data_IF_417121015634
#
_entry.id   IF_417121015634
#
_cell.length_a   1.000
_cell.length_b   1.000
_cell.length_c   1.000
_cell.angle_alpha   90.00
_cell.angle_beta   90.00
_cell.angle_gamma   90.00
#
_symmetry.space_group_name_H-M   'P 1'
#
loop_
_entity.id
_entity.type
_entity.pdbx_description
1 polymer ?
#
# COMPACT_ATOMS: atom_id res chain seq x y z
N UNK A 1 12.74 -38.22 14.03
CA UNK A 1 11.05 -39.01 14.53
C UNK A 1 10.15 -37.98 14.06
N UNK A 2 9.73 -37.55 13.17
CA UNK A 2 8.56 -36.54 12.39
C UNK A 2 7.96 -37.71 11.57
N UNK A 3 8.29 -38.51 10.34
CA UNK A 3 7.65 -39.09 9.42
C UNK A 3 6.86 -40.28 9.80
N UNK A 4 6.58 -40.89 11.11
CA UNK A 4 5.87 -41.63 11.46
C UNK A 4 4.42 -40.99 11.95
N UNK A 5 4.33 -40.14 12.36
CA UNK A 5 3.29 -39.63 13.11
C UNK A 5 2.41 -38.89 11.66
N UNK A 6 2.93 -38.54 10.48
CA UNK A 6 2.15 -37.98 9.20
C UNK A 6 1.30 -39.30 8.72
N UNK A 7 2.20 -40.70 8.83
CA UNK A 7 1.42 -41.50 8.10
C UNK A 7 0.31 -41.86 8.66
N UNK A 8 0.31 -41.87 10.44
CA UNK A 8 -0.72 -42.14 11.34
C UNK A 8 -1.89 -41.61 11.09
N UNK A 9 -1.78 -40.15 10.81
CA UNK A 9 -2.84 -39.16 10.28
C UNK A 9 -3.51 -39.37 9.06
N UNK A 10 -3.14 -40.30 8.12
CA UNK A 10 -3.42 -40.15 6.72
C UNK A 10 -4.18 -41.72 6.90
N UNK A 11 -3.67 -42.49 7.19
CA UNK A 11 -4.09 -43.60 7.52
C UNK A 11 -5.51 -44.01 7.87
N UNK A 12 -5.85 -43.26 9.30
CA UNK A 12 -7.35 -42.69 9.99
C UNK A 12 -7.78 -42.07 8.95
N UNK A 13 -7.67 -41.37 8.30
CA UNK A 13 -8.55 -40.64 7.27
C UNK A 13 -8.87 -41.48 6.33
N UNK A 14 -8.47 -42.40 6.10
CA UNK A 14 -8.50 -43.20 4.85
C UNK A 14 -10.10 -44.47 5.67
N UNK A 15 -9.65 -44.49 6.34
CA UNK A 15 -10.41 -45.83 7.21
C UNK A 15 -11.41 -44.73 7.26
N UNK A 16 -11.82 -43.62 7.88
CA UNK A 16 -13.25 -43.16 8.33
C UNK A 16 -13.50 -43.02 6.94
N UNK A 17 -13.35 -42.64 5.54
CA UNK A 17 -13.97 -42.50 4.39
C UNK A 17 -14.68 -43.69 4.05
N UNK A 18 -13.80 -44.98 3.96
CA UNK A 18 -14.56 -46.03 3.82
C UNK A 18 -15.77 -46.32 4.56
N UNK A 19 -15.86 -46.20 5.77
CA UNK A 19 -16.70 -46.58 6.93
C UNK A 19 -17.96 -45.62 6.25
N UNK A 20 -17.63 -44.41 6.07
CA UNK A 20 -18.64 -43.32 5.62
C UNK A 20 -19.44 -43.66 4.27
N UNK A 21 -18.41 -44.06 3.45
CA UNK A 21 -18.62 -44.62 1.97
C UNK A 21 -19.82 -45.81 2.02
N UNK A 22 -19.42 -46.78 3.15
CA UNK A 22 -19.90 -47.96 3.04
C UNK A 22 -21.37 -48.06 3.91
N UNK A 23 -22.07 -46.88 4.88
CA UNK A 23 -22.83 -46.61 5.63
C UNK A 23 -23.60 -45.87 4.68
N UNK A 24 -23.63 -45.18 3.54
CA UNK A 24 -24.46 -44.63 3.02
C UNK A 24 -24.34 -45.45 1.61
N UNK A 25 -23.96 -46.61 1.50
CA UNK A 25 -24.49 -47.72 0.29
C UNK A 25 -25.42 -48.56 0.87
N UNK A 26 -25.18 -48.24 2.31
CA UNK A 26 -26.10 -49.53 3.12
C UNK A 26 -27.68 -48.54 3.52
N UNK A 27 -27.86 -47.78 3.96
CA UNK A 27 -28.89 -46.39 3.78
C UNK A 27 -29.60 -46.55 2.16
N UNK A 28 -28.56 -46.20 1.41
CA UNK A 28 -29.35 -46.00 -0.06
C UNK A 28 -29.99 -47.26 -0.24
N UNK A 29 -29.48 -48.30 0.12
CA UNK A 29 -29.89 -50.15 -0.54
C UNK A 29 -31.69 -49.96 0.06
N UNK A 30 -31.29 -49.64 1.63
CA UNK A 30 -32.52 -49.78 2.55
C UNK A 30 -33.80 -48.89 1.79
N UNK A 31 -33.40 -47.59 2.15
CA UNK A 31 -34.68 -46.63 1.13
C UNK A 31 -35.15 -47.47 -0.40
N UNK A 32 -34.16 -48.12 -1.20
CA UNK A 32 -34.67 -48.48 -2.02
C UNK A 32 -35.21 -49.57 -2.26
N UNK A 33 -35.11 -50.32 -1.00
CA UNK A 33 -36.27 -51.69 -0.34
C UNK A 33 -37.56 -51.16 0.18
N UNK A 34 -37.54 -50.18 0.64
CA UNK A 34 -39.03 -49.60 0.88
C UNK A 34 -39.61 -49.10 -0.13
N UNK A 35 -39.71 -48.81 -1.03
CA UNK A 35 -39.97 -47.89 -2.38
C UNK A 35 -40.24 -49.06 -3.63
N UNK A 36 -41.29 -49.70 -3.07
CA UNK A 36 -41.59 -50.83 -4.09
C UNK A 36 -42.87 -51.14 -4.05
N UNK A 37 -44.10 -50.16 -3.61
CA UNK A 37 -45.48 -50.49 -3.91
C UNK A 37 -45.79 -49.86 -5.85
N UNK A 38 -46.99 -50.19 -5.83
CA UNK A 38 -47.19 -49.92 -7.42
C UNK A 38 -47.78 -48.42 -7.31
N UNK A 39 -47.48 -47.70 -8.09
CA UNK A 39 -47.98 -46.05 -8.25
C UNK A 39 -49.06 -46.22 -8.96
N UNK A 40 -50.27 -45.72 -7.94
CA UNK A 40 -51.94 -45.71 -7.93
C UNK A 40 -51.72 -44.48 -9.16
N UNK A 41 -52.58 -44.81 -10.65
CA UNK A 41 -52.11 -43.52 -11.60
C UNK A 41 -53.60 -43.12 -11.09
N UNK A 42 -54.23 -43.10 -10.76
CA UNK A 42 -55.88 -42.32 -10.78
C UNK A 42 -55.32 -41.08 -9.66
N UNK A 43 -54.67 -41.49 -8.81
CA UNK A 43 -53.74 -40.70 -7.51
C UNK A 43 -53.16 -39.83 -8.26
N UNK A 44 -52.23 -40.09 -9.20
CA UNK A 44 -51.51 -39.00 -9.70
C UNK A 44 -52.87 -38.17 -10.81
N UNK A 45 -53.43 -38.49 -11.68
CA UNK A 45 -54.30 -37.77 -11.73
C UNK A 45 -55.27 -36.52 -11.48
N UNK A 46 -55.30 -37.27 -10.59
CA UNK A 46 -56.53 -36.33 -9.23
C UNK A 46 -55.19 -35.00 -8.96
N UNK A 47 -54.10 -35.71 -8.76
CA UNK A 47 -52.99 -34.46 -8.22
C UNK A 47 -52.73 -33.53 -9.12
N UNK A 48 -52.62 -34.28 -10.67
CA UNK A 48 -52.42 -32.99 -12.25
C UNK A 48 -53.28 -32.18 -12.21
N UNK A 49 -54.74 -32.66 -11.60
CA UNK A 49 -55.82 -31.76 -11.92
C UNK A 49 -55.69 -30.68 -10.72
N UNK A 50 -55.41 -30.91 -9.31
CA UNK A 50 -55.38 -30.03 -8.54
C UNK A 50 -54.28 -29.49 -8.46
N UNK A 51 -53.00 -29.43 -9.16
CA UNK A 51 -51.85 -28.76 -9.56
C UNK A 51 -52.19 -27.05 -10.46
N UNK A 52 -53.33 -28.13 -11.83
CA UNK A 52 -53.37 -27.03 -12.63
C UNK A 52 -54.93 -25.67 -12.14
N UNK A 53 -55.40 -26.41 -11.09
CA UNK A 53 -56.39 -25.46 -10.70
C UNK A 53 -55.56 -24.71 -10.01
N UNK A 54 -54.76 -24.80 -8.90
CA UNK A 54 -53.88 -23.83 -8.19
C UNK A 54 -53.31 -23.63 -9.01
N UNK A 55 -52.47 -23.62 -10.16
CA UNK A 55 -51.70 -22.69 -10.96
C UNK A 55 -52.51 -21.44 -11.87
N UNK A 56 -53.97 -21.87 -11.65
CA UNK A 56 -54.66 -21.26 -12.55
C UNK A 56 -55.08 -19.89 -11.42
N UNK A 57 -55.20 -20.47 -10.26
CA UNK A 57 -55.56 -19.26 -9.00
C UNK A 57 -54.16 -18.82 -8.75
N UNK A 58 -52.89 -19.31 -8.77
CA UNK A 58 -52.30 -18.30 -8.43
C UNK A 58 -51.74 -17.53 -9.80
N UNK A 59 -51.78 -17.42 -11.06
CA UNK A 59 -52.36 -16.86 -12.05
C UNK A 59 -52.99 -15.51 -11.72
N UNK A 60 -53.85 -15.82 -11.48
CA UNK A 60 -55.18 -14.89 -11.07
C UNK A 60 -54.57 -13.95 -10.15
N UNK A 61 -54.56 -14.70 -8.82
CA UNK A 61 -54.21 -14.06 -8.07
C UNK A 61 -52.88 -12.87 -8.05
N UNK A 62 -51.90 -13.71 -9.23
CA UNK A 62 -50.48 -12.56 -9.45
C UNK A 62 -50.93 -11.64 -10.45
N UNK A 63 -51.99 -12.03 -11.28
CA UNK A 63 -52.70 -11.37 -11.99
C UNK A 63 -53.01 -9.88 -11.45
N UNK A 64 -54.00 -9.63 -10.21
CA UNK A 64 -54.27 -8.95 -9.21
C UNK A 64 -53.23 -8.12 -8.26
N UNK A 65 -52.16 -8.79 -8.13
CA UNK A 65 -51.52 -8.40 -7.37
C UNK A 65 -49.94 -7.03 -8.48
N UNK A 66 -50.56 -7.91 -9.77
CA UNK A 66 -49.59 -6.69 -10.88
C UNK A 66 -50.57 -6.00 -11.10
N UNK A 67 -51.80 -5.67 -11.07
CA UNK A 67 -53.11 -5.03 -11.76
C UNK A 67 -53.03 -3.72 -10.48
N UNK A 68 -52.75 -4.42 -9.34
CA UNK A 68 -52.42 -3.28 -7.77
C UNK A 68 -51.80 -2.78 -7.88
N UNK A 69 -50.35 -3.10 -8.49
CA UNK A 69 -49.20 -3.27 -7.95
C UNK A 69 -49.00 -1.59 -9.17
N UNK A 70 -49.47 -1.54 -10.67
CA UNK A 70 -49.28 -1.09 -11.35
C UNK A 70 -50.17 -0.16 -11.68
N UNK A 71 -51.43 -0.02 -10.70
CA UNK A 71 -52.21 0.98 -10.40
C UNK A 71 -51.61 2.38 -9.48
N UNK A 72 -50.38 1.87 -8.43
CA UNK A 72 -49.33 1.95 -7.87
C UNK A 72 -48.30 2.73 -8.30
N UNK A 73 -47.68 1.80 -9.21
CA UNK A 73 -46.42 2.39 -9.83
C UNK A 73 -46.94 3.99 -11.21
N UNK A 74 -48.32 3.78 -11.56
CA UNK A 74 -48.98 4.83 -12.44
C UNK A 74 -49.00 6.08 -10.81
N UNK A 75 -49.51 5.58 -9.90
CA UNK A 75 -49.38 6.63 -8.82
C UNK A 75 -48.23 7.50 -8.23
N UNK A 76 -47.29 6.53 -8.69
CA UNK A 76 -45.58 6.97 -8.17
C UNK A 76 -45.49 7.57 -9.94
N UNK A 77 -46.06 9.21 -10.40
CA UNK A 77 -45.07 9.63 -11.44
C UNK A 77 -43.87 9.64 -11.03
N UNK A 78 -42.83 9.27 -11.84
CA UNK A 78 -41.03 9.18 -11.67
C UNK A 78 -41.12 11.01 -11.48
N UNK A 79 -40.10 11.25 -10.80
CA UNK A 79 -39.74 12.72 -10.45
C UNK A 79 -38.48 12.83 -11.85
N UNK A 80 -38.89 13.76 -12.82
CA UNK A 80 -37.74 13.55 -13.88
C UNK A 80 -36.83 14.66 -12.84
N UNK A 81 -35.78 13.74 -13.02
CA UNK A 81 -34.64 14.79 -12.35
C UNK A 81 -34.14 13.97 -11.09
N UNK A 82 -33.44 13.48 -10.56
CA UNK A 82 -32.56 13.77 -9.50
C UNK A 82 -31.21 14.46 -9.41
N UNK A 83 -31.09 14.97 -8.84
CA UNK A 83 -29.63 16.03 -8.81
C UNK A 83 -28.29 15.13 -8.45
N UNK A 84 -27.24 15.31 -8.56
CA UNK A 84 -26.09 14.12 -8.78
C UNK A 84 -25.94 13.76 -7.33
N UNK A 85 -25.67 12.55 -6.57
CA UNK A 85 -25.84 11.97 -5.03
C UNK A 85 -24.20 12.37 -4.74
N UNK A 86 -24.35 13.65 -4.24
CA UNK A 86 -22.87 14.17 -3.71
C UNK A 86 -22.72 13.65 -2.25
N UNK A 87 -22.43 12.33 -2.19
CA UNK A 87 -22.24 12.56 -0.20
C UNK A 87 -21.53 13.33 -0.08
N UNK A 88 -22.68 14.12 0.52
CA UNK A 88 -22.85 15.28 1.30
C UNK A 88 -22.18 15.24 2.98
N UNK A 89 -20.93 15.07 3.40
CA UNK A 89 -20.31 15.02 4.85
C UNK A 89 -20.89 16.12 5.42
N UNK A 90 -22.59 16.47 5.74
CA UNK A 90 -22.81 17.17 6.57
C UNK A 90 -22.31 16.77 8.08
N UNK A 91 -20.92 17.35 8.26
CA UNK A 91 -20.90 17.65 9.84
C UNK A 91 -21.13 18.21 10.32
N UNK A 92 -22.54 17.97 11.28
CA UNK A 92 -23.32 19.01 11.65
C UNK A 92 -22.70 19.09 13.26
N UNK A 93 -21.83 20.39 13.73
CA UNK A 93 -20.87 20.01 14.61
C UNK A 93 -22.12 21.21 15.79
N UNK A 94 -22.83 20.62 16.51
CA UNK A 94 -24.13 21.44 17.57
C UNK A 94 -23.40 21.97 18.69
N UNK A 95 -23.11 23.50 18.55
CA UNK A 95 -21.79 23.79 19.71
C UNK A 95 -23.22 24.71 20.34
N UNK A 96 -24.22 24.23 20.07
CA UNK A 96 -25.61 24.88 21.34
C UNK A 96 -25.47 24.35 22.67
N UNK A 97 -24.46 23.52 22.89
CA UNK A 97 -23.90 22.98 24.67
C UNK A 97 -22.84 23.84 24.51
N UNK A 98 -22.71 24.92 25.76
CA UNK A 98 -21.43 25.69 26.18
C UNK A 98 -20.48 24.65 26.82
N UNK A 99 -20.87 23.73 27.29
CA UNK A 99 -20.34 22.28 27.54
C UNK A 99 -19.53 21.88 26.61
N UNK A 100 -20.04 21.53 25.54
CA UNK A 100 -19.39 21.13 23.94
C UNK A 100 -18.49 22.16 23.24
N UNK A 101 -18.68 23.76 23.33
CA UNK A 101 -17.65 24.34 23.20
C UNK A 101 -16.78 24.27 24.20
N UNK A 102 -16.29 24.04 25.00
CA UNK A 102 -15.13 24.26 26.16
C UNK A 102 -14.38 23.29 25.77
N UNK A 103 -15.15 21.51 25.48
CA UNK A 103 -14.39 20.65 24.62
C UNK A 103 -13.41 20.75 23.37
N UNK A 104 -14.34 21.09 22.84
CA UNK A 104 -13.85 21.35 21.91
C UNK A 104 -12.53 22.85 21.42
N UNK A 105 -12.66 23.66 22.31
CA UNK A 105 -11.66 24.42 22.74
C UNK A 105 -10.75 24.33 23.28
N UNK A 106 -10.70 22.79 24.15
CA UNK A 106 -9.39 22.77 25.06
C UNK A 106 -9.06 21.66 23.97
N UNK A 107 -9.50 20.81 23.30
CA UNK A 107 -8.56 19.79 22.58
C UNK A 107 -8.27 20.59 21.16
N UNK A 108 -8.48 21.66 20.54
CA UNK A 108 -8.09 22.86 20.01
C UNK A 108 -7.03 23.02 20.68
N UNK A 109 -6.96 23.72 21.33
CA UNK A 109 -5.87 24.41 22.22
C UNK A 109 -4.42 22.80 22.23
N UNK A 110 -4.64 21.65 22.59
CA UNK A 110 -3.93 20.85 22.98
C UNK A 110 -3.52 20.40 21.43
N UNK A 111 -4.17 20.31 20.09
CA UNK A 111 -4.05 20.04 18.60
C UNK A 111 -2.64 21.33 19.10
N UNK A 112 -3.30 22.47 18.88
CA UNK A 112 -2.56 23.66 18.09
C UNK A 112 -1.26 24.00 18.88
N UNK A 113 -1.30 23.02 20.58
CA UNK A 113 0.47 22.81 20.95
C UNK A 113 1.35 21.89 20.59
N UNK A 114 0.63 20.40 20.22
CA UNK A 114 1.17 19.68 19.68
C UNK A 114 1.99 19.99 18.35
N UNK A 115 1.15 20.55 17.57
CA UNK A 115 1.35 21.42 16.32
C UNK A 115 2.60 22.23 16.13
N UNK A 116 2.45 23.05 16.85
CA UNK A 116 3.75 24.14 17.43
C UNK A 116 4.83 22.98 17.80
N UNK A 117 4.53 22.24 18.44
CA UNK A 117 5.33 21.28 19.29
C UNK A 117 6.29 20.59 17.95
N UNK A 118 5.15 19.76 17.10
CA UNK A 118 6.12 19.05 15.82
C UNK A 118 6.66 20.42 15.04
N UNK A 119 6.26 21.61 15.12
CA UNK A 119 6.44 22.24 13.67
C UNK A 119 7.85 22.78 14.51
N UNK A 120 8.64 22.98 15.36
CA UNK A 120 9.58 23.34 16.04
C UNK A 120 10.54 22.04 16.08
N UNK A 121 10.04 20.78 16.30
CA UNK A 121 10.84 19.57 15.94
C UNK A 121 10.67 18.95 14.41
N UNK A 122 10.01 19.54 13.41
CA UNK A 122 10.22 19.93 12.18
C UNK A 122 11.70 20.71 11.99
N UNK A 123 12.75 21.09 12.78
CA UNK A 123 12.94 22.43 11.76
C UNK A 123 14.17 21.31 11.36
N UNK A 124 14.82 21.30 10.16
CA UNK A 124 15.19 20.66 9.71
C UNK A 124 16.68 20.31 9.82
N UNK A 125 16.99 19.19 10.60
CA UNK A 125 18.24 18.60 10.76
C UNK A 125 19.59 19.51 10.29
N UNK A 126 19.41 20.68 9.75
CA UNK A 126 20.58 21.61 9.78
C UNK A 126 21.78 21.17 9.97
N UNK A 127 21.65 20.53 11.15
CA UNK A 127 23.29 19.99 12.31
C UNK A 127 23.63 18.86 11.50
N UNK A 128 23.43 18.38 10.30
CA UNK A 128 23.80 17.31 9.67
C UNK A 128 24.36 17.71 8.58
N UNK A 129 24.00 18.55 7.27
CA UNK A 129 24.51 19.59 6.57
C UNK A 129 25.88 20.59 6.56
N UNK A 130 25.41 21.59 8.17
CA UNK A 130 26.41 21.75 8.36
C UNK A 130 27.76 21.65 8.86
N UNK A 131 27.67 19.99 9.90
CA UNK A 131 28.29 19.28 9.49
C UNK A 131 29.67 18.38 8.67
N UNK A 132 28.71 18.70 7.25
CA UNK A 132 28.80 17.78 6.13
C UNK A 132 29.82 18.56 5.46
N UNK A 133 29.39 20.13 5.84
CA UNK A 133 30.12 21.66 4.93
C UNK A 133 31.13 21.54 6.21
N UNK A 134 31.50 21.44 7.16
CA UNK A 134 32.29 21.69 7.84
C UNK A 134 33.54 20.86 7.72
N UNK A 135 33.35 19.58 7.73
CA UNK A 135 33.97 18.37 7.01
C UNK A 135 34.97 19.05 6.20
N UNK A 136 34.01 18.75 4.79
CA UNK A 136 34.22 18.87 3.33
C UNK A 136 35.45 20.49 3.50
N UNK A 137 34.93 21.45 4.07
CA UNK A 137 35.89 22.67 4.24
C UNK A 137 37.17 22.11 5.45
N UNK A 138 37.11 21.65 6.24
CA UNK A 138 38.51 20.94 6.79
C UNK A 138 39.55 20.31 5.85
N UNK A 139 38.79 19.13 4.97
CA UNK A 139 39.59 18.63 4.09
C UNK A 139 39.98 19.19 2.74
N UNK A 140 39.41 20.22 2.37
CA UNK A 140 40.11 21.50 1.27
C UNK A 140 41.36 22.06 1.84
N UNK A 141 41.14 22.44 3.48
CA UNK A 141 42.17 23.25 3.72
C UNK A 141 43.55 22.46 3.73
N UNK A 142 43.05 20.81 4.21
CA UNK A 142 44.09 20.20 4.32
C UNK A 142 44.90 20.39 5.66
N UNK A 143 44.40 21.39 6.43
CA UNK A 143 44.92 21.28 8.26
C UNK A 143 43.67 21.65 8.94
N UNK A 144 43.64 20.59 9.78
CA UNK A 144 42.93 20.75 11.30
C UNK A 144 42.97 21.60 12.42
N UNK A 145 43.31 22.84 11.88
CA UNK A 145 44.21 23.63 12.72
C UNK A 145 43.03 23.99 13.93
N UNK A 146 43.49 23.85 15.28
CA UNK A 146 42.19 23.78 16.08
C UNK A 146 41.97 25.46 16.22
N UNK A 147 42.60 26.56 15.94
CA UNK A 147 42.15 27.85 15.91
C UNK A 147 40.71 27.85 14.82
N UNK A 148 41.28 27.15 13.01
CA UNK A 148 39.96 27.24 12.12
C UNK A 148 38.81 26.47 12.50
N UNK A 149 39.25 25.23 13.52
CA UNK A 149 38.10 24.76 13.77
C UNK A 149 37.20 25.89 14.81
N UNK A 150 37.81 26.27 15.80
CA UNK A 150 37.04 27.45 16.83
C UNK A 150 36.03 28.57 15.49
N UNK A 151 36.64 28.82 14.72
CA UNK A 151 36.09 30.16 13.67
C UNK A 151 35.42 29.16 13.14
N UNK A 152 35.47 28.00 12.75
CA UNK A 152 33.70 27.44 11.92
C UNK A 152 33.21 27.32 13.07
N UNK A 153 33.36 26.92 14.35
CA UNK A 153 32.62 26.21 15.21
C UNK A 153 31.51 28.17 15.63
N UNK A 154 32.29 28.85 15.92
CA UNK A 154 31.73 30.51 15.97
C UNK A 154 30.71 30.80 15.00
N UNK A 155 31.47 30.35 13.82
CA UNK A 155 30.66 30.94 12.35
C UNK A 155 29.28 30.19 12.26
N UNK A 156 29.31 28.61 12.94
CA UNK A 156 27.79 27.76 12.30
C UNK A 156 27.17 27.89 14.12
N UNK A 157 27.49 28.29 14.81
CA UNK A 157 27.11 27.61 16.60
C UNK A 157 26.63 28.87 17.12
N UNK A 158 27.73 29.93 17.32
CA UNK A 158 27.76 31.47 17.76
C UNK A 158 27.16 32.82 17.14
N UNK A 159 27.73 32.58 15.48
CA UNK A 159 27.24 34.22 15.06
C UNK A 159 27.37 33.28 13.75
N UNK A 160 26.15 32.89 13.48
CA UNK A 160 25.41 32.77 12.31
C UNK A 160 25.41 33.23 11.42
N UNK A 161 26.40 33.13 10.23
CA UNK A 161 26.40 34.56 8.79
C UNK A 161 25.94 33.37 7.72
N UNK A 162 24.94 33.71 7.30
CA UNK A 162 24.60 32.63 6.19
C UNK A 162 25.48 33.49 4.88
N UNK A 163 25.85 34.44 4.73
CA UNK A 163 26.47 34.82 3.83
C UNK A 163 28.10 34.03 3.72
N UNK A 164 28.71 33.96 4.98
CA UNK A 164 29.98 33.41 5.06
C UNK A 164 29.61 32.05 4.41
N UNK A 165 28.67 31.29 5.19
CA UNK A 165 27.89 29.86 5.03
C UNK A 165 28.16 29.80 3.79
N UNK A 166 27.20 30.37 2.58
CA UNK A 166 26.90 30.43 1.04
C UNK A 166 28.45 30.54 0.87
N UNK A 167 29.67 31.65 1.11
CA UNK A 167 30.66 31.47 0.25
C UNK A 167 31.06 30.37 0.52
N UNK A 168 31.68 30.13 1.93
CA UNK A 168 32.73 28.46 2.06
C UNK A 168 32.17 27.78 1.08
N UNK A 169 30.18 27.02 1.26
CA UNK A 169 29.76 26.27 0.31
C UNK A 169 30.38 26.50 -1.40
N UNK A 170 30.49 27.36 -1.89
CA UNK A 170 30.87 27.88 -3.11
C UNK A 170 32.50 27.59 -3.26
N UNK A 171 33.52 27.70 -2.12
CA UNK A 171 34.42 27.56 -2.12
C UNK A 171 34.93 26.07 -2.32
N UNK A 172 34.79 25.13 -1.55
CA UNK A 172 34.69 23.77 -1.02
C UNK A 172 33.77 23.06 -2.54
N UNK A 173 33.31 23.45 -2.97
CA UNK A 173 32.56 23.29 -4.61
C UNK A 173 33.64 23.38 -5.72
N UNK A 174 33.73 24.63 -5.62
CA UNK A 174 34.81 24.64 -6.70
C UNK A 174 36.40 23.75 -6.37
N UNK A 175 36.96 23.81 -5.34
CA UNK A 175 37.89 22.85 -5.06
C UNK A 175 37.33 21.43 -5.45
N UNK A 176 36.72 20.53 -5.33
CA UNK A 176 36.43 19.64 -5.65
C UNK A 176 36.28 19.32 -6.96
N UNK A 177 35.46 20.10 -7.62
CA UNK A 177 35.47 20.11 -9.04
C UNK A 177 36.93 20.03 -9.69
N UNK A 178 37.89 20.90 -9.16
CA UNK A 178 38.95 21.08 -9.29
C UNK A 178 40.19 20.06 -9.28
N UNK A 179 39.83 19.51 -8.25
CA UNK A 179 40.29 17.74 -7.85
C UNK A 179 40.07 16.86 -8.79
N UNK A 180 38.56 16.45 -9.23
CA UNK A 180 37.87 15.82 -10.30
C UNK A 180 38.53 15.99 -11.28
N UNK A 181 38.78 17.29 -11.85
CA UNK A 181 39.18 17.58 -13.29
C UNK A 181 40.27 16.97 -13.49
N UNK A 182 41.11 17.71 -12.15
CA UNK A 182 42.99 16.75 -12.02
C UNK A 182 42.73 15.42 -12.38
N UNK A 183 42.34 14.64 -11.37
CA UNK A 183 41.94 13.30 -11.15
C UNK A 183 41.47 12.63 -12.77
N UNK A 184 40.64 13.19 -13.92
CA UNK A 184 40.08 12.77 -15.10
C UNK A 184 41.50 13.19 -15.74
N UNK A 185 41.99 14.11 -15.95
CA UNK A 185 43.46 14.49 -16.61
C UNK A 185 44.52 13.45 -16.15
N UNK A 186 44.53 13.41 -14.99
CA UNK A 186 46.02 12.50 -14.94
C UNK A 186 45.65 10.96 -15.12
N UNK A 187 43.98 10.28 -15.03
CA UNK A 187 44.02 9.38 -15.62
C UNK A 187 43.63 9.43 -17.03
N UNK A 188 43.38 10.14 -17.84
CA UNK A 188 43.56 10.12 -19.20
C UNK A 188 45.51 9.87 -20.06
N UNK A 189 45.79 10.79 -18.61
CA UNK A 189 47.56 10.90 -19.27
C UNK A 189 47.73 9.51 -18.81
N UNK A 190 47.67 8.46 -17.88
CA UNK A 190 47.68 7.32 -17.75
C UNK A 190 47.16 6.13 -18.85
N UNK A 191 46.22 6.34 -19.26
CA UNK A 191 45.81 5.63 -20.44
C UNK A 191 46.30 5.73 -21.54
N UNK A 192 47.03 7.20 -22.06
CA UNK A 192 47.86 7.32 -23.36
C UNK A 192 49.08 6.88 -23.18
N UNK A 193 49.45 7.14 -21.83
CA UNK A 193 51.13 6.38 -22.11
C UNK A 193 51.21 5.07 -21.79
N UNK A 194 50.00 3.90 -21.64
CA UNK A 194 49.78 2.55 -21.43
C UNK A 194 49.90 2.53 -23.19
N UNK A 195 48.82 3.28 -24.12
CA UNK A 195 48.66 3.04 -24.99
C UNK A 195 50.15 3.26 -26.13
N UNK A 196 50.26 4.41 -25.23
CA UNK A 196 52.34 4.96 -26.26
C UNK A 196 53.01 3.83 -26.07
N UNK A 197 53.04 2.91 -25.07
CA UNK A 197 53.92 1.96 -24.93
C UNK A 197 54.06 0.71 -25.64
N UNK A 198 52.45 0.24 -25.61
CA UNK A 198 51.85 -1.05 -26.37
C UNK A 198 52.46 -0.70 -28.08
N UNK A 199 52.09 0.56 -28.39
CA UNK A 199 52.66 0.78 -29.82
C UNK A 199 54.18 0.30 -29.99
N UNK A 200 54.64 1.09 -29.16
CA UNK A 200 56.13 1.34 -28.73
C UNK A 200 56.53 -0.69 -29.13
N UNK A 201 56.31 -1.13 -28.52
CA UNK A 201 56.38 -2.57 -28.31
C UNK A 201 55.77 -3.46 -29.06
N UNK A 202 54.81 -3.01 -29.86
CA UNK A 202 54.61 -3.47 -31.31
C UNK A 202 55.54 -3.58 -32.44
N UNK A 203 56.02 -2.26 -32.55
CA UNK A 203 56.70 -1.54 -33.30
C UNK A 203 57.92 -2.53 -33.48
N UNK A 204 58.21 -2.19 -32.42
CA UNK A 204 59.49 -3.20 -32.00
C UNK A 204 59.85 -4.42 -32.41
N UNK A 205 58.60 -5.40 -32.51
CA UNK A 205 58.14 -7.31 -32.53
C UNK A 205 58.50 -6.82 -34.13
N UNK A 206 57.33 -5.54 -34.87
CA UNK A 206 57.83 -5.65 -36.30
C UNK A 206 58.88 -5.73 -36.71
N UNK A 207 59.56 -4.35 -36.06
CA UNK A 207 60.82 -4.38 -36.85
C UNK A 207 62.53 -5.72 -36.50
N UNK A 208 61.29 -6.54 -36.02
CA UNK A 208 62.66 -7.63 -35.46
C UNK A 208 62.06 -9.41 -36.24
N UNK A 209 61.25 -8.90 -37.02
CA UNK A 209 60.74 -10.01 -38.20
C UNK A 209 61.01 -9.52 -39.54
#
# INVERSE_FOLDING_TARGET
MKENTLELSFEMYEELKETLIKTLRTELAEARSQSAAPVDTDAIKQLLQAISDRQEQIRKDLGAQISEMEEKVVGMEIPEELPPRMVQHRFSLSLDATRNFWLFMSMFVVIAVQSVGLYLDWRPDRSRYDNDLKYRYVLMKGEASPKRLSELEELFEVERDQRRIDSMRQDVEKYERLVRRRAALDEQARLKAQEAEQLKRDAAKLKNK
#
